data_IF_077781986204
#
_entry.id   IF_077781986204
#
_cell.length_a   1.000
_cell.length_b   1.000
_cell.length_c   1.000
_cell.angle_alpha   90.00
_cell.angle_beta   90.00
_cell.angle_gamma   90.00
#
_symmetry.space_group_name_H-M   'P 1'
#
loop_
_entity.id
_entity.type
_entity.pdbx_description
1 polymer ?
#
# COMPACT_ATOMS: atom_id res chain seq x y z
N UNK A 1 -10.18 15.41 -23.26
CA UNK A 1 -11.46 15.67 -22.05
C UNK A 1 -11.76 14.50 -21.50
N UNK A 2 -11.43 13.97 -20.44
CA UNK A 2 -11.80 12.36 -20.20
C UNK A 2 -12.71 12.46 -19.04
N UNK A 3 -13.29 11.17 -19.31
CA UNK A 3 -14.60 11.47 -18.21
C UNK A 3 -14.29 9.98 -17.36
N UNK A 4 -14.51 9.48 -16.15
CA UNK A 4 -14.35 8.66 -15.15
C UNK A 4 -15.63 8.21 -14.37
N UNK A 5 -16.34 7.30 -14.17
CA UNK A 5 -17.30 6.97 -13.69
C UNK A 5 -16.95 6.89 -11.76
N UNK A 6 -17.46 7.39 -11.47
CA UNK A 6 -17.17 7.37 -9.69
C UNK A 6 -18.13 6.55 -8.96
N UNK A 7 -17.50 5.96 -7.53
CA UNK A 7 -18.66 5.80 -6.36
C UNK A 7 -17.92 6.27 -5.65
N UNK A 8 -18.84 6.05 -4.05
CA UNK A 8 -18.35 5.64 -3.08
C UNK A 8 -19.47 5.01 -2.35
N UNK A 9 -18.13 3.68 -1.21
CA UNK A 9 -18.80 2.47 -0.41
C UNK A 9 -18.41 3.04 0.93
N UNK A 10 -19.68 3.07 2.14
CA UNK A 10 -19.24 2.21 3.03
C UNK A 10 -19.04 1.18 3.73
N UNK A 11 -18.02 0.58 3.23
CA UNK A 11 -17.20 -1.03 3.25
C UNK A 11 -18.09 -1.71 2.01
N UNK A 12 -19.32 -2.22 2.51
CA UNK A 12 -19.58 -3.02 1.51
C UNK A 12 -21.43 -2.22 0.84
N UNK A 13 -21.46 -1.33 1.81
CA UNK A 13 -22.77 -0.83 1.83
C UNK A 13 -22.46 0.78 0.35
N UNK A 14 -23.19 1.37 -0.56
CA UNK A 14 -23.03 2.12 -1.90
C UNK A 14 -23.90 3.20 -0.78
N UNK A 15 -23.17 3.98 -0.74
CA UNK A 15 -23.34 5.41 -0.20
C UNK A 15 -23.60 6.58 -1.07
N UNK A 16 -22.93 7.01 -2.28
CA UNK A 16 -22.80 7.38 -3.66
C UNK A 16 -22.81 6.84 -4.93
N UNK A 17 -23.99 6.37 -5.38
CA UNK A 17 -24.29 5.89 -6.51
C UNK A 17 -23.20 6.30 -7.34
N UNK A 18 -22.78 5.38 -8.61
CA UNK A 18 -22.08 5.43 -9.47
C UNK A 18 -22.54 6.84 -10.22
N UNK A 19 -21.70 8.32 -10.63
CA UNK A 19 -21.48 9.61 -10.77
C UNK A 19 -20.28 9.61 -12.15
N UNK A 20 -20.77 10.57 -13.21
CA UNK A 20 -20.13 11.05 -14.30
C UNK A 20 -19.11 12.22 -13.85
N UNK A 21 -18.11 12.12 -14.06
CA UNK A 21 -17.16 12.88 -13.59
C UNK A 21 -16.33 13.24 -14.43
N UNK A 22 -16.65 14.76 -15.60
CA UNK A 22 -15.16 15.03 -16.17
C UNK A 22 -14.38 16.08 -15.74
N UNK A 23 -13.11 15.30 -15.99
CA UNK A 23 -11.43 16.12 -15.59
C UNK A 23 -11.43 17.22 -16.79
N UNK A 24 -11.25 18.56 -15.72
CA UNK A 24 -10.64 19.55 -17.04
C UNK A 24 -9.32 19.80 -16.50
N UNK A 25 -8.84 20.29 -17.52
CA UNK A 25 -6.89 19.34 -17.34
C UNK A 25 -6.06 19.96 -16.74
N UNK A 26 -6.56 21.14 -15.79
CA UNK A 26 -6.23 21.75 -14.25
C UNK A 26 -5.73 20.67 -13.54
N UNK A 27 -5.34 19.90 -13.64
CA UNK A 27 -4.88 18.64 -12.09
C UNK A 27 -6.23 18.52 -11.20
N UNK A 28 -6.29 17.38 -11.63
CA UNK A 28 -7.41 16.39 -10.30
C UNK A 28 -6.76 15.34 -9.56
N UNK A 29 -6.20 15.46 -8.76
CA UNK A 29 -6.25 14.22 -7.83
C UNK A 29 -7.31 13.58 -7.56
N UNK A 30 -7.03 12.37 -7.03
CA UNK A 30 -8.40 11.59 -6.40
C UNK A 30 -8.62 11.83 -4.99
N UNK A 31 -7.96 12.65 -4.37
CA UNK A 31 -8.65 13.62 -3.60
C UNK A 31 -9.29 15.11 -4.17
N UNK A 32 -9.05 15.32 -4.84
CA UNK A 32 -9.92 16.79 -5.60
C UNK A 32 -11.19 15.65 -5.85
N UNK A 33 -11.31 14.81 -6.41
CA UNK A 33 -12.05 13.96 -7.21
C UNK A 33 -13.46 13.37 -5.77
N UNK A 34 -12.66 12.73 -4.83
CA UNK A 34 -13.29 12.57 -3.54
C UNK A 34 -14.36 13.42 -3.11
N UNK A 35 -13.23 14.80 -2.76
CA UNK A 35 -14.35 15.89 -2.39
C UNK A 35 -15.62 16.46 -2.97
N UNK A 36 -15.13 16.35 -4.45
CA UNK A 36 -15.90 16.96 -4.95
C UNK A 36 -17.33 16.20 -5.07
N UNK A 37 -17.02 15.01 -4.95
CA UNK A 37 -18.42 14.13 -5.10
C UNK A 37 -19.14 13.93 -3.64
N UNK A 38 -18.46 13.84 -2.69
CA UNK A 38 -19.05 13.88 -0.87
C UNK A 38 -19.54 14.49 -0.68
N UNK A 39 -18.95 16.30 -1.21
CA UNK A 39 -19.39 17.46 -0.84
C UNK A 39 -19.06 17.94 0.55
N UNK A 40 -17.34 16.91 0.93
CA UNK A 40 -16.90 17.04 2.37
C UNK A 40 -17.60 16.40 3.33
N UNK A 41 -18.87 15.81 3.28
CA UNK A 41 -19.49 14.75 4.11
C UNK A 41 -18.93 13.92 4.98
N UNK A 42 -17.76 13.26 4.30
CA UNK A 42 -17.23 12.30 5.41
C UNK A 42 -15.83 12.67 5.79
N UNK A 43 -15.55 14.17 5.92
CA UNK A 43 -14.71 14.61 6.60
C UNK A 43 -12.78 13.91 6.18
N UNK A 44 -12.16 13.68 7.15
CA UNK A 44 -10.95 12.79 6.78
C UNK A 44 -11.50 11.36 7.53
N UNK A 45 -11.52 10.71 6.60
CA UNK A 45 -11.70 8.93 6.11
C UNK A 45 -10.93 8.77 5.74
N UNK A 46 -10.16 7.17 6.43
CA UNK A 46 -9.54 5.99 5.93
C UNK A 46 -9.74 5.43 4.92
N UNK A 47 -9.60 6.44 3.57
CA UNK A 47 -10.48 5.78 1.96
C UNK A 47 -9.59 5.20 1.08
N UNK A 48 -10.08 4.00 0.44
CA UNK A 48 -9.07 3.18 -0.51
C UNK A 48 -9.99 3.52 -1.79
N UNK A 49 -8.82 4.05 -2.70
CA UNK A 49 -8.93 3.83 -4.25
C UNK A 49 -8.98 2.41 -4.83
N UNK A 50 -10.08 2.36 -5.80
CA UNK A 50 -9.87 1.20 -6.29
C UNK A 50 -10.48 1.69 -7.86
N UNK A 51 -9.68 1.25 -8.96
CA UNK A 51 -9.67 1.20 -10.24
C UNK A 51 -10.11 0.15 -11.42
N UNK A 52 -11.10 0.52 -11.62
CA UNK A 52 -11.15 -0.89 -13.01
C UNK A 52 -11.50 -0.20 -14.92
N UNK A 53 -11.58 -1.36 -15.16
CA UNK A 53 -12.34 -1.44 -16.65
C UNK A 53 -13.67 -1.72 -16.46
N UNK A 54 -14.07 -1.38 -17.65
CA UNK A 54 -15.93 -2.10 -17.12
C UNK A 54 -15.99 -3.45 -17.30
N UNK A 55 -15.40 -4.07 -17.88
CA UNK A 55 -14.74 -5.82 -17.27
C UNK A 55 -15.09 -6.22 -16.03
N UNK A 56 -15.31 -5.12 -15.06
CA UNK A 56 -15.64 -5.39 -13.62
C UNK A 56 -14.44 -5.63 -13.18
N UNK A 57 -13.21 -5.74 -13.21
CA UNK A 57 -11.95 -5.88 -12.53
C UNK A 57 -11.51 -4.88 -11.64
N UNK A 58 -11.59 -4.85 -10.74
CA UNK A 58 -11.13 -3.90 -9.74
C UNK A 58 -9.54 -3.98 -9.17
N UNK A 59 -8.60 -2.78 -9.07
CA UNK A 59 -6.91 -2.82 -8.95
C UNK A 59 -7.08 -2.10 -7.94
N UNK A 60 -6.33 -2.49 -6.87
CA UNK A 60 -6.36 -1.63 -5.42
C UNK A 60 -5.31 -0.60 -6.16
N UNK A 61 -5.05 0.91 -5.50
CA UNK A 61 -4.22 1.76 -5.74
C UNK A 61 -3.04 1.70 -4.19
N UNK A 62 -1.72 1.45 -4.49
CA UNK A 62 -1.16 1.85 -3.40
C UNK A 62 -0.95 3.34 -3.12
N UNK A 63 -0.28 4.02 -2.14
CA UNK A 63 -0.16 5.03 -1.29
C UNK A 63 1.09 5.48 -2.06
N UNK A 64 0.93 6.71 -2.73
CA UNK A 64 1.85 7.14 -3.57
C UNK A 64 1.23 7.37 -5.14
N UNK A 65 0.47 6.59 -5.31
CA UNK A 65 -0.48 7.19 -6.78
C UNK A 65 -1.80 7.51 -6.46
N UNK A 66 -2.11 7.86 -5.67
CA UNK A 66 -2.99 8.40 -5.08
C UNK A 66 -2.78 10.07 -6.12
N UNK A 67 -2.02 10.46 -6.44
CA UNK A 67 -1.99 12.18 -6.88
C UNK A 67 -2.03 11.82 -8.22
N UNK A 68 -1.21 11.22 -8.74
CA UNK A 68 -1.17 10.81 -10.29
C UNK A 68 -2.37 10.40 -10.98
N UNK A 69 -3.56 10.93 -11.59
CA UNK A 69 -4.47 10.49 -12.41
C UNK A 69 -4.43 10.56 -14.03
N UNK A 70 -3.09 10.82 -14.24
CA UNK A 70 -2.92 10.93 -15.55
C UNK A 70 -2.44 9.60 -15.97
N UNK A 71 -2.39 8.30 -15.37
CA UNK A 71 -1.87 6.89 -15.59
C UNK A 71 -3.31 6.42 -15.55
N UNK A 72 -4.25 6.68 -15.13
CA UNK A 72 -5.90 5.89 -15.38
C UNK A 72 -5.80 6.37 -16.90
N UNK A 73 -5.85 7.69 -17.60
CA UNK A 73 -5.83 7.52 -19.18
C UNK A 73 -4.97 6.87 -19.47
N UNK A 74 -3.59 6.96 -19.20
CA UNK A 74 -3.17 5.60 -19.86
C UNK A 74 -2.84 4.58 -20.17
N UNK A 75 -3.57 4.01 -18.78
CA UNK A 75 -4.03 2.51 -18.92
C UNK A 75 -4.99 1.97 -19.11
N UNK A 76 -5.95 3.27 -19.97
CA UNK A 76 -7.35 3.55 -20.18
C UNK A 76 -8.46 2.46 -19.19
N UNK A 77 -8.09 2.85 -18.26
CA UNK A 77 -9.19 2.85 -16.71
C UNK A 77 -10.11 3.99 -16.50
N UNK A 78 -11.56 3.49 -16.57
CA UNK A 78 -12.77 4.61 -16.80
C UNK A 78 -13.00 4.42 -15.06
N UNK A 79 -13.18 3.59 -14.16
CA UNK A 79 -13.94 3.35 -13.64
C UNK A 79 -12.94 3.23 -12.12
N UNK A 80 -13.46 4.28 -10.55
CA UNK A 80 -13.36 4.80 -9.64
C UNK A 80 -14.20 4.27 -8.94
N UNK A 81 -13.59 3.70 -7.61
CA UNK A 81 -14.39 3.56 -6.43
C UNK A 81 -13.72 3.70 -5.04
N UNK A 82 -14.27 4.97 -4.46
CA UNK A 82 -13.93 5.09 -2.90
C UNK A 82 -14.66 3.86 -2.27
N UNK A 83 -13.20 3.74 -1.38
CA UNK A 83 -14.30 2.80 -0.24
C UNK A 83 -13.42 3.32 0.71
N UNK A 84 -14.57 4.34 1.69
CA UNK A 84 -15.01 4.92 3.23
C UNK A 84 -14.43 3.78 4.36
N UNK A 85 -13.61 3.47 5.31
CA UNK A 85 -13.74 2.83 6.49
C UNK A 85 -14.12 3.80 7.47
N UNK A 86 -15.37 4.11 7.94
CA UNK A 86 -15.87 4.46 8.96
C UNK A 86 -15.18 3.57 10.19
N UNK A 87 -14.50 4.05 11.12
CA UNK A 87 -13.77 3.70 12.07
C UNK A 87 -14.72 3.08 13.45
N UNK A 88 -16.04 2.66 13.07
CA UNK A 88 -16.66 2.56 14.39
C UNK A 88 -16.04 1.71 15.04
N UNK A 89 -15.27 2.36 16.76
CA UNK A 89 -14.54 1.53 17.37
C UNK A 89 -14.77 0.12 18.07
N UNK A 90 -13.76 -0.62 16.67
CA UNK A 90 -12.93 -1.69 17.51
C UNK A 90 -12.14 -1.71 17.17
N UNK A 91 -11.48 -1.93 18.91
CA UNK A 91 -10.50 -2.80 19.60
C UNK A 91 -10.27 -4.24 19.14
N UNK A 92 -10.32 -4.02 17.80
CA UNK A 92 -10.00 -5.99 17.53
C UNK A 92 -9.04 -5.64 16.78
N UNK A 93 -8.06 -5.05 16.70
CA UNK A 93 -6.64 -5.58 16.60
C UNK A 93 -6.11 -7.09 16.75
N UNK A 94 -7.61 -7.89 16.63
CA UNK A 94 -7.37 -9.50 16.62
C UNK A 94 -7.38 -9.71 15.03
N UNK A 95 -6.39 -10.15 14.34
CA UNK A 95 -6.51 -11.34 12.88
C UNK A 95 -7.19 -11.00 11.59
N UNK A 96 -6.66 -9.36 11.49
CA UNK A 96 -6.46 -9.43 9.76
C UNK A 96 -5.26 -9.62 10.15
N UNK A 97 -4.51 -10.81 9.92
CA UNK A 97 -3.20 -11.30 9.21
C UNK A 97 -4.10 -11.16 7.73
N UNK A 98 -3.83 -9.96 7.28
CA UNK A 98 -3.00 -9.59 5.65
C UNK A 98 -2.37 -10.66 5.48
N UNK A 99 -2.38 -11.96 4.90
CA UNK A 99 -1.52 -12.90 4.19
C UNK A 99 -0.53 -11.83 3.54
N UNK A 100 0.60 -11.30 4.08
CA UNK A 100 1.81 -10.88 3.97
C UNK A 100 2.13 -11.77 2.89
N UNK A 101 1.94 -11.42 1.46
CA UNK A 101 2.04 -12.21 0.95
C UNK A 101 4.03 -11.97 0.55
N UNK A 102 4.00 -13.41 0.29
CA UNK A 102 5.84 -13.53 0.46
C UNK A 102 6.69 -13.04 -0.27
N UNK A 103 6.09 -11.83 -1.15
CA UNK A 103 7.01 -11.10 -1.88
C UNK A 103 7.00 -10.01 -0.66
N UNK A 104 6.10 -9.00 -0.40
CA UNK A 104 5.98 -8.21 0.40
C UNK A 104 7.06 -8.52 2.12
N UNK A 105 7.25 -9.89 2.69
CA UNK A 105 8.01 -10.40 3.56
C UNK A 105 9.37 -10.15 3.11
N UNK A 106 9.32 -10.70 1.50
CA UNK A 106 10.84 -10.74 1.03
C UNK A 106 11.32 -9.18 1.22
N UNK A 107 10.51 -8.30 0.20
CA UNK A 107 10.21 -7.15 0.06
C UNK A 107 11.12 -6.18 1.53
N UNK A 108 9.90 -6.36 2.53
CA UNK A 108 10.24 -6.05 3.81
C UNK A 108 12.02 -5.86 4.55
N UNK A 109 12.51 -7.66 4.43
CA UNK A 109 13.56 -8.10 4.76
C UNK A 109 14.90 -7.72 3.72
N UNK A 110 14.62 -7.39 2.22
CA UNK A 110 15.42 -6.93 1.69
C UNK A 110 16.19 -5.11 1.47
N UNK A 111 15.24 -4.77 2.49
CA UNK A 111 15.57 -3.28 3.30
C UNK A 111 17.00 -3.83 3.89
N UNK A 112 16.84 -4.64 4.63
CA UNK A 112 17.58 -4.87 5.81
C UNK A 112 18.58 -6.08 6.37
N UNK A 113 19.82 -6.40 5.54
CA UNK A 113 20.74 -7.21 5.74
C UNK A 113 20.70 -7.43 7.18
N UNK A 114 20.75 -8.50 6.92
CA UNK A 114 20.56 -9.81 8.62
C UNK A 114 22.47 -10.31 8.40
N UNK A 115 22.93 -9.88 9.57
CA UNK A 115 24.23 -10.96 9.37
C UNK A 115 23.98 -12.68 9.42
N UNK A 116 24.99 -13.35 8.80
CA UNK A 116 25.30 -14.98 8.34
C UNK A 116 24.66 -15.80 9.51
N UNK A 117 24.24 -16.36 9.89
CA UNK A 117 24.12 -17.56 10.94
C UNK A 117 25.46 -17.64 11.08
N UNK A 118 26.18 -17.62 12.97
CA UNK A 118 27.31 -18.76 13.06
C UNK A 118 27.69 -19.92 12.87
N UNK A 119 28.59 -20.57 12.28
CA UNK A 119 28.66 -21.73 11.59
C UNK A 119 29.31 -22.94 12.98
N UNK A 120 28.80 -24.10 12.65
CA UNK A 120 29.50 -24.75 13.88
C UNK A 120 31.14 -24.95 13.10
N UNK A 121 31.96 -25.46 14.56
CA UNK A 121 33.21 -24.86 13.91
C UNK A 121 34.19 -25.90 14.46
N UNK A 122 33.41 -26.75 12.85
CA UNK A 122 33.92 -28.39 12.73
C UNK A 122 35.69 -28.13 11.86
N UNK A 123 36.16 -26.78 11.48
CA UNK A 123 37.04 -26.28 10.90
C UNK A 123 37.79 -25.52 11.79
N UNK A 124 38.47 -24.61 11.25
CA UNK A 124 39.67 -23.36 11.69
C UNK A 124 38.99 -22.40 10.71
N UNK A 125 38.58 -22.22 9.83
CA UNK A 125 37.84 -21.57 8.81
C UNK A 125 36.81 -21.07 9.64
N UNK A 126 35.96 -21.91 10.07
CA UNK A 126 34.53 -21.65 10.66
C UNK A 126 34.80 -20.89 11.84
N UNK A 127 35.81 -21.05 12.84
CA UNK A 127 36.61 -20.59 13.58
C UNK A 127 36.66 -18.69 13.57
N UNK A 128 37.24 -18.69 12.24
CA UNK A 128 37.66 -16.86 12.09
C UNK A 128 36.62 -16.61 11.23
N UNK A 129 35.83 -17.41 10.55
CA UNK A 129 34.36 -16.81 10.25
C UNK A 129 33.53 -16.32 11.09
N UNK A 130 33.56 -17.07 12.18
CA UNK A 130 32.42 -16.71 13.59
C UNK A 130 32.95 -15.71 13.94
N UNK A 131 34.25 -15.39 14.16
CA UNK A 131 34.95 -14.28 14.89
C UNK A 131 35.09 -13.48 13.92
N UNK A 132 35.07 -12.77 12.87
CA UNK A 132 34.39 -12.08 12.00
C UNK A 132 33.23 -11.52 12.42
N UNK A 133 31.86 -12.68 12.00
CA UNK A 133 30.71 -11.84 12.37
C UNK A 133 30.56 -10.98 13.47
N UNK A 134 31.18 -11.76 14.45
CA UNK A 134 31.61 -10.90 16.20
C UNK A 134 32.19 -10.26 15.86
N UNK A 135 33.04 -9.42 15.05
CA UNK A 135 33.65 -8.10 15.34
C UNK A 135 32.66 -7.49 14.18
N UNK A 136 31.84 -7.68 13.35
CA UNK A 136 31.22 -6.90 12.59
C UNK A 136 30.14 -6.57 13.80
N UNK A 137 29.18 -7.96 14.09
CA UNK A 137 28.17 -7.24 15.09
C UNK A 137 28.48 -6.17 16.14
N UNK A 138 29.59 -6.55 16.55
CA UNK A 138 29.75 -5.22 17.40
C UNK A 138 30.25 -4.04 17.13
N UNK A 139 30.85 -3.93 15.83
CA UNK A 139 30.92 -2.66 15.12
C UNK A 139 29.93 -1.76 14.51
N UNK A 140 28.43 -1.97 15.22
CA UNK A 140 27.00 -1.80 14.43
C UNK A 140 27.21 -0.81 14.01
N UNK A 141 27.72 -0.19 12.89
CA UNK A 141 27.45 1.49 12.02
C UNK A 141 26.44 1.11 10.67
N UNK A 142 26.70 0.00 10.88
CA UNK A 142 25.73 -0.63 9.44
C UNK A 142 24.84 -0.56 9.29
N UNK A 143 23.68 -0.69 10.38
CA UNK A 143 22.64 -1.10 10.09
C UNK A 143 21.59 -1.88 10.17
N UNK A 144 22.52 -2.52 10.40
CA UNK A 144 22.61 -4.40 10.31
C UNK A 144 21.91 -5.29 11.73
N UNK A 145 20.70 -5.71 11.37
CA UNK A 145 20.13 -6.61 13.01
C UNK A 145 20.69 -7.33 13.42
N UNK A 146 21.00 -7.86 14.76
CA UNK A 146 21.47 -9.25 15.18
C UNK A 146 19.92 -9.67 15.94
N UNK A 147 19.66 -10.77 15.64
CA UNK A 147 18.68 -11.74 16.00
C UNK A 147 19.00 -11.96 17.41
#
# INVERSE_FOLDING_TARGET
MVHFFVSVDEGQKNIISQQVIKIVEEICTFSEIYEAITEGVFGVCNVRVYVGKEDGKWNNLREGLYDDISLMSELELKYIRFIVHTEENNIVQQNQQFERNAFDIMMEHSHKPYFPSIKREDTQRDVLYNDVIALLKENQKNGWRVD
#
